data_IF_388174670661
#
_entry.id   IF_388174670661
#
_cell.length_a   1.000
_cell.length_b   1.000
_cell.length_c   1.000
_cell.angle_alpha   90.00
_cell.angle_beta   90.00
_cell.angle_gamma   90.00
#
_symmetry.space_group_name_H-M   'P 1'
#
loop_
_entity.id
_entity.type
_entity.pdbx_description
1 polymer ?
#
# COMPACT_ATOMS: atom_id res chain seq x y z
N UNK A 1 2.62 -1.08 5.33
CA UNK A 1 2.31 -0.69 4.26
C UNK A 1 1.59 0.80 3.79
N UNK A 2 1.21 1.04 2.95
CA UNK A 2 0.14 2.09 2.59
C UNK A 2 -0.88 1.73 1.70
N UNK A 3 -2.44 1.59 2.57
CA UNK A 3 -3.32 0.89 1.85
C UNK A 3 -3.04 -0.59 1.19
N UNK A 4 -2.44 -1.08 1.86
CA UNK A 4 -1.91 -2.95 1.86
C UNK A 4 -2.91 -3.59 1.88
N UNK A 5 -3.69 -3.76 2.72
CA UNK A 5 -4.82 -4.32 2.66
C UNK A 5 -5.65 -4.39 1.26
N UNK A 6 -5.77 -3.08 0.71
CA UNK A 6 -6.76 -2.73 -0.13
C UNK A 6 -6.16 -3.43 -1.58
N UNK A 7 -4.73 -3.19 -1.81
CA UNK A 7 -4.16 -2.95 -2.74
C UNK A 7 -2.87 -4.19 -2.89
N UNK A 8 -1.63 -4.06 -2.20
CA UNK A 8 -0.49 -4.51 -2.11
C UNK A 8 -0.19 -6.03 -1.75
N UNK A 9 -1.18 -6.59 -0.59
CA UNK A 9 -1.30 -7.87 -0.47
C UNK A 9 -2.48 -8.61 -1.42
N UNK A 10 -3.20 -7.94 -1.74
CA UNK A 10 -4.11 -8.91 -2.33
C UNK A 10 -3.98 -8.60 -3.89
N UNK A 11 -3.05 -8.16 -4.68
CA UNK A 11 -2.11 -7.99 -5.58
C UNK A 11 -1.07 -9.11 -5.43
N UNK A 12 -0.26 -9.08 -4.49
CA UNK A 12 0.97 -10.23 -4.39
C UNK A 12 -0.31 -11.68 -4.11
N UNK A 13 -0.94 -12.02 -3.35
CA UNK A 13 -1.79 -13.07 -3.28
C UNK A 13 -2.45 -13.46 -4.20
N UNK A 14 -3.14 -12.88 -5.28
CA UNK A 14 -3.26 -13.08 -6.53
C UNK A 14 -2.00 -13.14 -7.53
N UNK A 15 -0.90 -12.87 -7.39
CA UNK A 15 0.02 -13.83 -8.48
C UNK A 15 0.75 -14.77 -7.45
N UNK A 16 0.86 -14.84 -6.43
CA UNK A 16 1.00 -16.31 -5.86
C UNK A 16 0.22 -17.49 -6.58
N UNK A 17 -1.14 -17.36 -6.15
CA UNK A 17 -1.85 -17.98 -7.26
C UNK A 17 -2.06 -18.36 -8.61
N UNK A 18 -1.46 -17.26 -9.21
CA UNK A 18 -1.12 -18.01 -10.58
C UNK A 18 0.05 -18.49 -10.80
N UNK A 19 0.98 -18.23 -10.00
CA UNK A 19 2.33 -19.05 -9.87
C UNK A 19 2.68 -20.35 -9.21
N UNK A 20 0.99 -20.89 -8.64
CA UNK A 20 1.01 -21.76 -7.91
C UNK A 20 1.94 -21.55 -6.60
N UNK A 21 2.37 -20.25 -5.91
CA UNK A 21 2.94 -20.12 -4.56
C UNK A 21 1.82 -20.50 -3.66
N UNK A 22 1.69 -21.46 -2.67
CA UNK A 22 1.02 -21.31 -1.40
C UNK A 22 1.13 -19.82 -0.81
N UNK A 23 0.50 -18.75 -0.79
CA UNK A 23 0.70 -17.85 -0.03
C UNK A 23 0.69 -18.24 1.37
N UNK A 24 -0.58 -18.71 1.98
CA UNK A 24 -1.09 -19.61 3.21
C UNK A 24 0.47 -20.50 3.44
N UNK A 25 1.30 -21.30 3.13
CA UNK A 25 1.94 -21.52 3.60
C UNK A 25 3.15 -20.37 4.34
N UNK A 26 3.53 -19.47 3.57
CA UNK A 26 3.67 -18.54 4.28
C UNK A 26 3.58 -17.86 5.64
N UNK A 27 2.11 -18.64 6.13
CA UNK A 27 2.18 -17.83 7.38
C UNK A 27 1.50 -16.83 7.42
N UNK A 28 0.61 -16.29 6.09
CA UNK A 28 -0.21 -15.32 6.18
C UNK A 28 -1.75 -16.02 6.72
N UNK A 29 -2.43 -14.82 7.08
CA UNK A 29 -4.21 -15.18 7.03
C UNK A 29 -4.38 -13.86 6.79
N UNK A 30 -5.27 -14.49 5.91
CA UNK A 30 -6.67 -13.35 5.44
C UNK A 30 -8.10 -13.41 6.60
N UNK A 31 -8.12 -12.27 6.88
CA UNK A 31 -9.40 -11.80 7.90
C UNK A 31 -10.25 -11.17 6.83
N UNK A 32 -11.69 -11.62 7.68
CA UNK A 32 -13.16 -10.72 7.12
C UNK A 32 -13.02 -9.73 8.22
N UNK A 33 -12.78 -8.50 8.29
CA UNK A 33 -12.88 -7.39 9.31
C UNK A 33 -14.56 -6.67 8.94
N UNK A 34 -15.20 -6.31 10.21
CA UNK A 34 -16.18 -5.23 9.96
C UNK A 34 -16.25 -4.43 10.44
N UNK A 35 -16.24 -3.32 9.45
CA UNK A 35 -16.31 -1.45 9.55
C UNK A 35 -17.05 -1.16 10.25
N UNK A 36 -17.19 -0.59 11.01
CA UNK A 36 -18.02 0.62 11.98
C UNK A 36 -19.82 0.75 11.05
N UNK A 37 -19.30 1.09 9.96
CA UNK A 37 -20.85 0.71 9.05
C UNK A 37 -21.30 0.06 8.05
N UNK A 38 -20.72 -1.35 8.66
CA UNK A 38 -21.15 -2.91 8.19
C UNK A 38 -19.95 -3.31 6.77
N UNK A 39 -19.13 -2.26 6.57
CA UNK A 39 -18.95 -2.55 5.36
C UNK A 39 -17.73 -3.94 5.66
N UNK A 40 -17.39 -4.46 4.86
CA UNK A 40 -16.64 -5.98 4.98
C UNK A 40 -15.24 -5.55 4.24
N UNK A 41 -14.32 -5.69 5.08
CA UNK A 41 -12.77 -5.86 4.50
C UNK A 41 -12.16 -7.26 4.58
N UNK A 42 -11.13 -7.18 3.69
CA UNK A 42 -10.22 -8.10 3.71
C UNK A 42 -8.73 -7.43 4.70
N UNK A 43 -8.06 -7.80 5.41
CA UNK A 43 -7.16 -7.62 6.57
C UNK A 43 -5.88 -8.95 5.82
N UNK A 44 -4.75 -8.57 5.77
CA UNK A 44 -3.64 -9.51 5.66
C UNK A 44 -2.90 -9.39 7.13
N UNK A 45 -2.75 -10.53 7.44
CA UNK A 45 -2.00 -10.73 9.01
C UNK A 45 -1.47 -12.26 9.12
N UNK A 46 -0.79 -11.82 10.03
CA UNK A 46 0.42 -13.24 10.14
C UNK A 46 0.63 -13.01 11.89
N UNK A 47 0.56 -14.22 12.20
CA UNK A 47 0.72 -14.51 13.61
C UNK A 47 1.83 -14.13 14.48
N UNK A 48 2.91 -14.00 13.66
CA UNK A 48 4.19 -13.58 14.17
C UNK A 48 4.81 -12.36 14.03
N UNK A 49 3.90 -11.52 12.64
CA UNK A 49 4.15 -10.11 12.22
C UNK A 49 3.00 -9.40 12.55
N UNK A 50 3.32 -7.70 12.69
CA UNK A 50 2.15 -7.31 12.42
C UNK A 50 2.42 -6.49 11.31
N UNK A 51 1.41 -7.07 11.06
CA UNK A 51 0.92 -5.91 9.49
C UNK A 51 0.47 -4.38 9.98
N UNK A 52 1.28 -3.47 9.58
CA UNK A 52 0.70 -2.14 9.64
C UNK A 52 0.71 -1.29 8.91
N UNK A 53 -1.01 -0.95 8.24
CA UNK A 53 -1.40 -0.28 7.07
C UNK A 53 -1.39 0.87 7.47
N UNK A 54 -0.29 2.03 7.33
CA UNK A 54 -0.30 3.17 7.59
C UNK A 54 -1.61 4.27 6.99
N UNK A 55 -2.22 4.04 6.26
CA UNK A 55 -3.51 4.71 5.64
C UNK A 55 -4.39 4.42 6.84
N UNK A 56 -4.79 3.33 7.80
CA UNK A 56 -6.03 3.16 8.57
C UNK A 56 -5.35 4.53 9.59
N UNK A 57 -4.18 4.67 9.80
CA UNK A 57 -3.96 5.62 10.89
C UNK A 57 -4.14 7.24 10.12
N UNK A 58 -3.76 6.87 8.95
CA UNK A 58 -4.14 8.03 8.39
C UNK A 58 -5.68 8.84 8.59
N UNK A 59 -6.63 7.78 8.11
CA UNK A 59 -8.45 8.00 8.33
C UNK A 59 -8.15 8.26 9.54
N UNK A 60 -7.78 7.14 10.61
CA UNK A 60 -8.42 7.77 11.85
C UNK A 60 -8.02 9.12 12.63
N UNK A 61 -6.26 8.91 12.68
CA UNK A 61 -6.06 9.77 13.92
C UNK A 61 -4.82 10.74 13.15
N UNK A 62 -4.82 11.01 11.85
CA UNK A 62 -4.01 12.04 11.47
C UNK A 62 -4.42 13.89 10.93
N UNK A 63 -5.92 14.03 11.32
CA UNK A 63 -6.31 15.18 11.38
C UNK A 63 -6.49 15.45 9.98
N UNK A 64 -6.33 14.80 8.74
CA UNK A 64 -6.03 15.20 7.25
C UNK A 64 -6.97 15.73 6.90
N UNK A 65 -8.10 16.40 6.17
CA UNK A 65 -9.01 16.25 5.12
C UNK A 65 -8.97 15.07 4.48
N UNK A 66 -10.09 14.58 3.71
CA UNK A 66 -9.62 13.31 2.77
C UNK A 66 -9.23 13.43 1.68
N UNK A 67 -9.02 14.63 1.37
CA UNK A 67 -8.70 14.87 -0.01
C UNK A 67 -6.71 15.24 0.40
N UNK A 68 -6.71 14.61 0.95
CA UNK A 68 -5.41 15.31 1.90
C UNK A 68 -4.44 13.45 2.30
N UNK A 69 -5.09 12.46 2.28
CA UNK A 69 -4.88 11.42 2.40
C UNK A 69 -4.34 10.36 1.42
N UNK A 70 -3.68 10.89 0.01
CA UNK A 70 -2.81 10.68 -0.10
C UNK A 70 -1.51 10.16 0.55
N UNK A 71 -0.22 9.91 -0.01
CA UNK A 71 0.75 9.05 0.23
C UNK A 71 1.46 10.71 -0.21
N UNK A 72 1.88 11.24 -0.97
CA UNK A 72 2.52 12.45 -1.09
C UNK A 72 1.89 13.29 -0.33
N UNK A 73 0.92 13.38 -0.30
CA UNK A 73 0.30 14.81 0.46
C UNK A 73 0.47 14.11 2.13
N UNK A 74 0.37 13.09 2.69
CA UNK A 74 0.78 12.30 3.95
C UNK A 74 2.30 13.14 4.42
N UNK A 75 2.81 12.81 3.70
CA UNK A 75 4.56 12.96 3.63
C UNK A 75 4.60 14.52 3.42
N UNK A 76 4.56 15.26 2.77
CA UNK A 76 4.09 16.90 3.05
C UNK A 76 3.96 17.35 3.74
N UNK A 77 2.95 16.87 4.55
CA UNK A 77 2.25 17.39 5.74
C UNK A 77 2.73 16.69 7.26
N UNK A 78 3.33 15.68 7.19
CA UNK A 78 4.06 15.28 8.21
C UNK A 78 5.53 14.48 8.48
N UNK A 79 6.16 14.79 7.44
CA UNK A 79 7.69 14.56 7.01
C UNK A 79 8.42 15.55 6.56
N UNK A 80 7.31 16.55 6.44
CA UNK A 80 8.10 18.04 5.76
C UNK A 80 8.79 17.90 4.37
N UNK A 81 9.18 17.41 3.50
CA UNK A 81 9.45 17.33 2.51
C UNK A 81 8.25 17.06 0.93
N UNK A 82 8.71 17.08 -0.05
CA UNK A 82 8.15 16.90 -1.13
C UNK A 82 8.90 15.49 -1.61
N UNK A 83 8.16 14.21 -1.74
CA UNK A 83 8.33 13.25 -2.93
C UNK A 83 8.39 13.37 -3.83
N UNK A 84 9.16 12.33 -4.56
CA UNK A 84 9.01 12.16 -5.58
C UNK A 84 7.33 11.28 -6.51
N UNK A 85 7.28 12.48 -7.63
CA UNK A 85 5.61 12.14 -8.12
C UNK A 85 5.97 11.38 -9.59
N UNK A 86 5.54 10.94 -10.01
CA UNK A 86 5.41 10.07 -11.12
C UNK A 86 3.70 9.92 -11.88
N UNK A 87 2.86 10.14 -12.96
CA UNK A 87 1.91 9.86 -12.93
C UNK A 87 1.27 8.62 -13.53
N UNK A 88 1.03 7.62 -12.72
CA UNK A 88 0.46 6.52 -12.54
C UNK A 88 0.48 6.00 -14.34
N UNK A 89 -0.08 6.32 -15.01
CA UNK A 89 0.03 6.37 -16.79
C UNK A 89 1.08 5.81 -17.22
N UNK A 90 2.08 6.78 -16.97
CA UNK A 90 3.67 6.48 -16.78
C UNK A 90 4.17 6.00 -16.57
N UNK A 91 3.85 5.02 -15.85
CA UNK A 91 4.46 4.15 -14.74
C UNK A 91 4.90 2.46 -15.64
N UNK A 92 4.07 2.07 -16.72
CA UNK A 92 4.13 1.08 -17.42
C UNK A 92 5.12 1.13 -18.55
N UNK A 93 4.79 2.35 -19.59
CA UNK A 93 5.67 2.66 -20.38
C UNK A 93 7.39 2.88 -20.13
N UNK A 94 7.24 3.58 -18.51
CA UNK A 94 8.74 4.02 -17.84
C UNK A 94 9.33 2.80 -17.04
N UNK A 95 9.06 2.14 -17.08
CA UNK A 95 9.31 0.40 -17.11
C UNK A 95 10.42 -0.36 -18.00
N UNK A 96 10.03 0.27 -19.48
CA UNK A 96 10.96 -0.36 -20.42
C UNK A 96 11.50 1.17 -21.09
N UNK A 97 10.92 2.14 -20.88
CA UNK A 97 11.67 3.46 -21.29
C UNK A 97 12.69 4.14 -20.76
N UNK A 98 12.39 4.22 -19.25
CA UNK A 98 12.96 5.30 -18.04
C UNK A 98 12.79 4.00 -17.28
N UNK A 99 13.44 2.81 -16.85
CA UNK A 99 13.63 2.16 -15.51
C UNK A 99 14.13 2.93 -14.36
N UNK A 100 14.99 3.52 -14.45
CA UNK A 100 16.22 4.62 -13.37
C UNK A 100 15.05 5.44 -12.71
N UNK A 101 14.02 6.36 -13.46
CA UNK A 101 13.09 7.13 -12.83
C UNK A 101 12.12 6.42 -12.05
N UNK A 102 10.99 4.75 -12.75
CA UNK A 102 10.21 4.36 -12.31
C UNK A 102 10.91 3.64 -10.78
N UNK A 103 12.58 3.44 -11.21
CA UNK A 103 13.15 2.71 -9.82
C UNK A 103 13.00 3.98 -8.32
N UNK A 104 13.45 5.10 -8.92
CA UNK A 104 13.46 6.52 -7.97
C UNK A 104 12.05 6.71 -7.69
N UNK A 105 11.32 6.71 -8.16
CA UNK A 105 9.76 6.97 -7.61
C UNK A 105 9.62 5.78 -6.65
N UNK A 106 9.47 4.54 -6.58
CA UNK A 106 9.47 3.48 -6.12
C UNK A 106 10.60 3.21 -5.15
N UNK A 107 11.64 3.55 -4.86
CA UNK A 107 12.27 4.29 -3.90
C UNK A 107 11.68 5.12 -2.78
N UNK A 108 11.34 6.15 -3.84
CA UNK A 108 10.67 7.50 -2.75
C UNK A 108 9.49 6.74 -2.09
N UNK A 109 8.62 6.18 -2.52
CA UNK A 109 7.44 5.84 -1.42
C UNK A 109 7.48 4.79 -0.50
N UNK A 110 8.98 4.03 -0.51
CA UNK A 110 9.00 3.36 0.05
C UNK A 110 9.92 3.66 1.30
N UNK A 111 10.58 4.82 1.25
CA UNK A 111 10.69 5.93 2.81
C UNK A 111 10.21 7.09 2.85
N UNK A 112 9.31 7.06 2.32
CA UNK A 112 8.11 8.03 2.95
C UNK A 112 7.40 6.86 3.81
#
# INVERSE_FOLDING_TARGET
>A
TYNGDSFDFKFIHQRCQVLQIDFDSLGFVTKATKGRFGNVASEYTHPSIIHMDCLKWVMRDSYLPQGSQGLKAVTAKKLKYQPMELSPELMTPYAKQRPQILAQYSVSDAVA
#
